data_IF_992400976406
#
_entry.id   IF_992400976406
#
_cell.length_a   1.000
_cell.length_b   1.000
_cell.length_c   1.000
_cell.angle_alpha   90.00
_cell.angle_beta   90.00
_cell.angle_gamma   90.00
#
_symmetry.space_group_name_H-M   'P 1'
#
loop_
_entity.id
_entity.type
_entity.pdbx_description
1 polymer ?
#
# COMPACT_ATOMS: atom_id res chain seq x y z
N UNK A 1 -2.10 21.89 -3.93
CA UNK A 1 -1.66 20.96 -5.13
C UNK A 1 -1.59 20.00 -4.45
N UNK A 2 -1.98 19.29 -5.34
CA UNK A 2 -2.06 17.73 -5.70
C UNK A 2 -1.09 16.89 -5.71
N UNK A 3 -1.14 16.04 -4.91
CA UNK A 3 0.83 15.15 -5.31
C UNK A 3 0.19 13.61 -5.65
N UNK A 4 0.44 13.56 -7.53
CA UNK A 4 0.20 12.45 -7.87
C UNK A 4 1.07 11.16 -8.08
N UNK A 5 2.25 11.66 -6.99
CA UNK A 5 3.43 10.82 -6.68
C UNK A 5 3.79 10.48 -5.51
N UNK A 6 2.40 10.17 -4.93
CA UNK A 6 2.73 10.02 -3.24
C UNK A 6 2.47 8.98 -3.00
N UNK A 7 1.77 7.72 -3.73
CA UNK A 7 2.03 6.67 -3.82
C UNK A 7 2.71 5.56 -4.12
N UNK A 8 3.13 6.23 -4.76
CA UNK A 8 5.24 6.15 -5.48
C UNK A 8 6.07 6.06 -4.25
N UNK A 9 6.27 7.69 -4.18
CA UNK A 9 6.91 7.18 -2.80
C UNK A 9 6.37 6.61 -2.01
N UNK A 10 5.41 6.27 -1.26
CA UNK A 10 5.21 5.25 -0.65
C UNK A 10 5.91 3.68 -0.61
N UNK A 11 5.45 3.48 -2.00
CA UNK A 11 6.33 2.03 -2.46
C UNK A 11 7.50 2.00 -2.44
N UNK A 12 8.59 3.15 -2.94
CA UNK A 12 9.87 3.45 -2.48
C UNK A 12 10.39 3.31 -0.83
N UNK A 13 9.61 3.95 0.01
CA UNK A 13 9.98 3.91 1.20
C UNK A 13 9.71 2.14 1.84
N UNK A 14 8.79 1.81 1.25
CA UNK A 14 8.35 0.48 1.53
C UNK A 14 9.82 -0.19 1.05
N UNK A 15 10.10 -0.12 -0.18
CA UNK A 15 11.08 -0.55 -0.36
C UNK A 15 12.78 -0.84 -0.17
N UNK A 16 12.74 0.60 0.24
CA UNK A 16 14.03 0.77 0.87
C UNK A 16 14.36 0.24 2.57
N UNK A 17 13.18 0.13 3.27
CA UNK A 17 12.76 -0.35 4.31
C UNK A 17 13.04 -1.61 4.67
N UNK A 18 12.78 -2.62 3.67
CA UNK A 18 12.78 -3.82 3.73
C UNK A 18 13.96 -4.65 3.05
N UNK A 19 14.68 -3.66 2.32
CA UNK A 19 15.88 -4.26 1.08
C UNK A 19 17.18 -4.80 1.72
N UNK A 20 17.62 -4.95 1.96
CA UNK A 20 19.04 -5.48 2.58
C UNK A 20 20.21 -4.49 1.69
N UNK A 21 20.97 -3.45 2.58
CA UNK A 21 21.68 -2.88 1.79
C UNK A 21 22.39 -3.50 0.50
N UNK A 22 22.87 -4.37 1.01
CA UNK A 22 23.59 -5.04 -0.41
C UNK A 22 22.71 -5.69 -1.62
N UNK A 23 21.51 -5.43 -1.65
CA UNK A 23 20.41 -5.93 -2.70
C UNK A 23 19.73 -4.32 -2.79
N UNK A 24 20.11 -3.41 -2.42
CA UNK A 24 19.72 -2.26 -2.62
C UNK A 24 20.53 -1.41 -4.24
N UNK A 25 19.61 -1.58 -5.16
CA UNK A 25 19.86 -1.07 -6.62
C UNK A 25 19.18 0.34 -6.69
N UNK A 26 18.83 1.10 -6.04
CA UNK A 26 18.16 2.82 -6.63
C UNK A 26 18.17 2.70 -8.06
N UNK A 27 19.69 2.80 -8.58
CA UNK A 27 19.59 3.46 -9.22
C UNK A 27 19.57 2.57 -11.20
N UNK A 28 19.15 0.78 -10.53
CA UNK A 28 18.19 0.30 -11.39
C UNK A 28 17.06 0.46 -11.45
N UNK A 29 16.58 0.88 -10.39
CA UNK A 29 15.18 0.97 -10.14
C UNK A 29 14.83 2.26 -11.00
N UNK A 30 15.53 3.52 -10.73
CA UNK A 30 14.62 4.60 -11.35
C UNK A 30 15.19 4.77 -12.95
N UNK A 31 16.45 3.79 -13.74
CA UNK A 31 16.70 3.61 -14.70
C UNK A 31 14.88 2.84 -15.53
N UNK A 32 14.68 1.92 -14.55
CA UNK A 32 13.06 0.77 -15.10
C UNK A 32 12.41 1.75 -15.57
N UNK A 33 12.26 2.59 -14.15
CA UNK A 33 11.01 3.65 -14.24
C UNK A 33 10.94 4.61 -15.34
N UNK A 34 12.33 5.08 -15.49
CA UNK A 34 12.50 6.45 -16.25
C UNK A 34 12.30 6.01 -18.04
N UNK A 35 12.77 4.50 -18.37
CA UNK A 35 12.24 3.67 -19.46
C UNK A 35 10.97 3.83 -19.72
N UNK A 36 10.25 3.67 -18.60
CA UNK A 36 8.61 3.85 -18.89
C UNK A 36 8.32 4.84 -19.37
N UNK A 37 8.78 5.95 -18.45
CA UNK A 37 7.90 7.13 -19.17
C UNK A 37 8.57 7.86 -20.07
N UNK A 38 9.82 7.19 -20.36
CA UNK A 38 10.52 7.48 -22.07
C UNK A 38 9.78 6.74 -23.49
N UNK A 39 8.99 5.29 -22.98
CA UNK A 39 8.52 5.03 -23.93
C UNK A 39 7.23 5.18 -23.97
N UNK A 40 6.46 5.82 -22.92
CA UNK A 40 5.16 6.24 -23.04
C UNK A 40 5.40 8.14 -23.33
N UNK A 41 6.08 8.85 -23.64
CA UNK A 41 6.43 9.94 -24.12
C UNK A 41 6.28 9.59 -25.73
N UNK A 42 7.13 8.74 -26.20
CA UNK A 42 7.89 8.32 -27.73
C UNK A 42 5.96 7.78 -28.38
N UNK A 43 5.16 7.11 -27.40
CA UNK A 43 4.24 6.42 -27.84
C UNK A 43 2.72 6.97 -27.51
N UNK A 44 2.91 8.06 -27.07
CA UNK A 44 1.76 9.19 -27.08
C UNK A 44 2.29 10.56 -27.59
N UNK A 45 1.41 10.83 -28.78
CA UNK A 45 2.00 12.23 -29.32
C UNK A 45 1.45 13.25 -28.84
N UNK A 46 2.17 14.39 -28.55
CA UNK A 46 1.60 15.61 -27.67
C UNK A 46 0.40 16.60 -27.92
N UNK A 47 0.54 16.51 -29.19
CA UNK A 47 -0.61 17.49 -29.77
C UNK A 47 -2.04 16.48 -29.99
N UNK A 48 -2.19 15.01 -29.43
CA UNK A 48 -3.23 14.35 -28.72
C UNK A 48 -4.39 15.52 -27.65
N UNK A 49 -5.46 15.04 -27.37
CA UNK A 49 -6.12 15.74 -26.29
C UNK A 49 -6.07 14.55 -24.96
N UNK A 50 -6.17 15.12 -24.15
CA UNK A 50 -6.36 14.80 -22.56
C UNK A 50 -6.30 12.86 -22.70
N UNK A 51 -7.66 13.04 -22.80
CA UNK A 51 -8.63 11.61 -23.00
C UNK A 51 -8.22 10.72 -23.96
N UNK A 52 -7.76 10.84 -24.96
CA UNK A 52 -7.03 10.36 -25.85
C UNK A 52 -5.43 9.28 -25.49
N UNK A 53 -4.58 10.25 -24.90
CA UNK A 53 -3.45 10.09 -23.96
C UNK A 53 -4.07 9.17 -23.04
N UNK A 54 -4.56 9.58 -22.33
CA UNK A 54 -5.19 9.17 -20.96
C UNK A 54 -5.57 7.16 -21.49
N UNK A 55 -6.17 7.21 -22.33
CA UNK A 55 -6.37 5.97 -23.39
C UNK A 55 -5.13 4.98 -23.41
N UNK A 56 -4.30 6.09 -24.35
CA UNK A 56 -3.21 5.24 -24.48
C UNK A 56 -2.10 4.68 -23.99
N UNK A 57 -2.38 5.71 -22.41
CA UNK A 57 -1.22 5.55 -21.37
C UNK A 57 -1.76 3.96 -20.86
N UNK A 58 -3.05 3.92 -20.66
CA UNK A 58 -3.81 2.94 -20.05
C UNK A 58 -3.60 1.50 -20.83
N UNK A 59 -3.53 1.34 -22.44
CA UNK A 59 -3.49 0.67 -23.44
C UNK A 59 -1.71 -0.14 -23.49
N UNK A 60 -0.66 0.76 -22.80
CA UNK A 60 0.51 0.31 -23.06
C UNK A 60 0.83 -0.02 -21.99
N UNK A 61 0.06 0.22 -20.63
CA UNK A 61 0.54 -0.04 -19.31
C UNK A 61 0.05 -1.65 -19.22
N UNK A 62 -1.22 -1.60 -19.16
CA UNK A 62 -1.80 -3.11 -19.31
C UNK A 62 -1.97 -3.62 -20.28
N UNK A 63 -1.97 -3.42 -21.76
CA UNK A 63 -1.75 -4.17 -22.71
C UNK A 63 -0.10 -4.72 -23.19
N UNK A 64 0.29 -3.14 -23.78
CA UNK A 64 1.85 -3.53 -24.17
C UNK A 64 3.08 -4.03 -23.27
N UNK A 65 3.12 -3.30 -22.27
CA UNK A 65 3.71 -3.62 -21.37
C UNK A 65 3.18 -4.66 -20.03
N UNK A 66 1.98 -5.37 -19.91
CA UNK A 66 1.83 -6.44 -19.62
C UNK A 66 1.51 -6.58 -18.06
N UNK A 67 1.47 -5.38 -17.53
CA UNK A 67 1.01 -5.30 -15.72
C UNK A 67 0.21 -5.69 -15.69
N UNK A 68 0.09 -6.73 -14.56
CA UNK A 68 -1.44 -7.14 -14.47
C UNK A 68 -1.44 -7.65 -13.12
N UNK A 69 -2.73 -7.59 -12.23
CA UNK A 69 -2.77 -8.86 -11.35
C UNK A 69 -2.97 -9.59 -11.57
N UNK A 70 -2.44 -10.79 -10.30
CA UNK A 70 -3.13 -12.22 -11.01
C UNK A 70 -3.90 -12.45 -9.38
N UNK A 71 -5.21 -12.65 -9.90
CA UNK A 71 -6.47 -13.22 -9.05
C UNK A 71 -6.29 -14.05 -7.57
N UNK A 72 -5.29 -14.82 -7.79
CA UNK A 72 -4.77 -15.78 -6.93
C UNK A 72 -3.61 -15.64 -5.97
N UNK A 73 -3.11 -14.55 -6.44
CA UNK A 73 -1.67 -14.16 -5.38
C UNK A 73 -1.38 -12.70 -4.91
N UNK A 74 -2.53 -12.16 -5.84
CA UNK A 74 -2.33 -10.23 -5.84
C UNK A 74 -2.16 -9.71 -4.28
N UNK A 75 -2.57 -10.42 -3.65
CA UNK A 75 -2.40 -10.40 -2.15
C UNK A 75 -0.76 -9.99 -1.45
N UNK A 76 -0.09 -11.07 -2.17
CA UNK A 76 1.57 -11.37 -1.43
C UNK A 76 2.15 -9.63 -1.80
N UNK A 77 3.07 -9.69 -0.60
CA UNK A 77 3.74 -8.17 -0.36
C UNK A 77 4.66 -8.16 -1.45
N UNK A 78 5.40 -9.12 -2.63
CA UNK A 78 5.99 -9.08 -3.40
C UNK A 78 5.56 -7.83 -4.35
N UNK A 79 3.75 -7.93 -3.95
CA UNK A 79 3.29 -7.43 -5.00
C UNK A 79 3.41 -5.99 -4.97
N UNK A 80 4.38 -5.19 -3.91
CA UNK A 80 4.54 -3.94 -3.27
C UNK A 80 6.24 -3.71 -3.73
N UNK A 81 6.71 -4.25 -3.79
CA UNK A 81 8.13 -4.60 -3.90
C UNK A 81 8.81 -4.14 -5.28
N UNK A 82 9.26 -2.79 -5.60
CA UNK A 82 9.30 -2.57 -6.83
C UNK A 82 9.79 -3.18 -8.15
N UNK A 83 11.41 -3.69 -7.67
CA UNK A 83 11.68 -4.77 -8.50
C UNK A 83 11.15 -5.35 -9.00
N UNK A 84 10.51 -6.08 -8.37
CA UNK A 84 9.59 -7.79 -8.45
C UNK A 84 8.60 -6.88 -9.79
N UNK A 85 7.95 -5.87 -9.24
CA UNK A 85 6.94 -5.69 -9.87
C UNK A 85 7.42 -4.93 -11.19
N UNK A 86 8.58 -4.13 -11.38
CA UNK A 86 9.01 -3.52 -12.58
C UNK A 86 9.53 -4.95 -13.49
N UNK A 87 10.02 -6.03 -12.94
CA UNK A 87 10.41 -7.14 -13.77
C UNK A 87 9.67 -8.20 -14.00
N UNK A 88 8.54 -8.42 -13.35
CA UNK A 88 7.77 -9.34 -13.82
C UNK A 88 6.44 -8.76 -13.78
N UNK A 89 6.33 -7.52 -14.14
CA UNK A 89 5.02 -6.81 -14.65
C UNK A 89 3.34 -7.41 -13.83
N UNK A 90 3.88 -7.78 -12.97
CA UNK A 90 2.94 -8.15 -11.92
C UNK A 90 3.09 -7.38 -10.23
N UNK A 91 1.41 -7.04 -10.02
CA UNK A 91 1.12 -5.88 -8.80
C UNK A 91 -0.17 -6.41 -8.15
N UNK A 92 -0.20 -5.45 -7.24
CA UNK A 92 -1.79 -4.75 -6.51
C UNK A 92 -1.98 -3.81 -7.29
N UNK A 93 -3.57 -3.52 -6.90
CA UNK A 93 -4.28 -2.27 -7.38
C UNK A 93 -3.37 -1.20 -6.94
N UNK A 94 -3.10 -0.87 -4.94
CA UNK A 94 -2.44 -0.19 -5.10
C UNK A 94 -1.15 0.15 -5.77
N UNK A 95 -0.39 -0.92 -5.99
CA UNK A 95 1.07 -0.44 -6.67
C UNK A 95 1.28 -0.39 -8.31
N UNK A 96 0.30 -0.85 -8.97
CA UNK A 96 -0.08 -0.70 -10.26
C UNK A 96 -0.83 0.74 -10.25
N UNK A 97 -2.10 1.14 -9.84
CA UNK A 97 -2.22 2.53 -9.50
C UNK A 97 -0.90 3.70 -9.07
N UNK A 98 -0.12 3.06 -7.84
CA UNK A 98 0.61 4.37 -8.08
C UNK A 98 1.62 4.24 -9.27
N UNK A 99 1.83 3.29 -10.21
CA UNK A 99 2.99 3.54 -10.74
C UNK A 99 2.04 4.80 -12.24
N UNK A 100 0.63 4.16 -12.67
CA UNK A 100 -0.17 4.37 -13.20
C UNK A 100 -0.02 6.40 -12.79
N UNK A 101 -0.54 6.69 -12.02
CA UNK A 101 -0.34 7.86 -11.10
C UNK A 101 1.08 8.78 -11.31
N UNK A 102 2.11 8.18 -11.20
CA UNK A 102 3.71 8.37 -11.31
C UNK A 102 3.84 9.00 -13.02
N UNK A 103 3.13 7.62 -13.90
CA UNK A 103 3.54 8.07 -15.23
C UNK A 103 2.50 9.31 -15.83
N UNK A 104 1.44 9.35 -14.96
CA UNK A 104 0.74 10.54 -15.16
C UNK A 104 0.83 11.60 -14.87
N UNK A 105 1.51 11.79 -13.70
CA UNK A 105 2.56 12.93 -13.40
C UNK A 105 3.83 13.57 -14.40
N UNK A 106 4.39 12.48 -14.95
CA UNK A 106 5.45 12.75 -15.77
C UNK A 106 4.84 13.46 -17.00
N UNK A 107 3.63 12.88 -17.91
CA UNK A 107 3.34 13.52 -18.86
C UNK A 107 2.79 14.35 -18.73
N UNK A 108 2.12 14.86 -17.20
CA UNK A 108 0.98 16.15 -17.17
C UNK A 108 -0.52 15.77 -17.41
N UNK A 109 -0.92 14.39 -17.33
CA UNK A 109 -2.13 14.09 -17.47
C UNK A 109 -2.96 14.14 -15.89
N UNK A 110 -3.88 14.36 -16.07
CA UNK A 110 -5.17 14.58 -14.37
C UNK A 110 -5.54 13.40 -14.56
N UNK A 111 -4.72 12.42 -13.83
CA UNK A 111 -5.18 11.15 -13.19
C UNK A 111 -4.89 11.29 -11.81
N UNK A 112 -6.03 11.03 -11.09
CA UNK A 112 -5.98 11.25 -9.28
C UNK A 112 -6.24 9.96 -8.63
N UNK A 113 -6.02 10.34 -7.57
CA UNK A 113 -6.35 8.78 -6.84
C UNK A 113 -7.50 9.04 -5.96
N UNK A 114 -8.43 8.20 -6.05
CA UNK A 114 -9.29 8.00 -5.01
C UNK A 114 -9.75 6.86 -4.28
N UNK A 115 -9.21 7.61 -2.64
CA UNK A 115 -9.85 6.88 -1.51
C UNK A 115 -11.14 6.25 -1.26
N UNK A 116 -11.58 5.17 -2.17
CA UNK A 116 -12.62 5.05 -1.96
C UNK A 116 -12.81 3.53 -1.10
N UNK A 117 -13.99 3.66 -0.25
CA UNK A 117 -13.70 2.57 0.89
C UNK A 117 -13.10 1.16 1.08
N UNK A 118 -13.71 0.51 -0.67
CA UNK A 118 -12.92 -0.57 -0.85
C UNK A 118 -11.81 -0.88 -1.33
N UNK A 119 -11.57 -0.31 -2.00
CA UNK A 119 -10.15 -0.30 -3.05
C UNK A 119 -9.65 1.13 -3.90
N UNK A 120 -8.67 1.44 -3.72
CA UNK A 120 -8.27 2.37 -4.42
C UNK A 120 -8.81 2.13 -5.74
N UNK A 121 -9.52 3.54 -6.49
CA UNK A 121 -10.08 3.95 -7.73
C UNK A 121 -9.05 5.05 -7.93
N UNK A 122 -8.55 5.16 -9.39
CA UNK A 122 -8.08 6.27 -9.96
C UNK A 122 -9.51 7.54 -10.75
N UNK A 123 -9.40 8.71 -10.70
CA UNK A 123 -9.92 9.48 -11.18
C UNK A 123 -9.22 10.06 -12.35
N UNK A 124 -10.11 10.26 -13.61
CA UNK A 124 -9.34 11.48 -14.65
C UNK A 124 -10.36 12.14 -14.80
N UNK A 125 -10.00 13.79 -14.78
CA UNK A 125 -10.76 14.74 -14.88
C UNK A 125 -10.24 15.52 -16.64
N UNK A 126 -11.32 15.45 -17.38
CA UNK A 126 -10.85 15.56 -18.91
C UNK A 126 -12.24 16.89 -19.12
N UNK A 127 -11.87 18.04 -19.82
CA UNK A 127 -13.17 18.96 -20.19
C UNK A 127 -14.25 18.82 -18.83
N UNK A 128 -14.11 19.03 -17.81
CA UNK A 128 -14.74 19.09 -16.69
C UNK A 128 -15.77 17.85 -16.34
N UNK A 129 -15.17 16.66 -16.77
CA UNK A 129 -16.41 15.39 -17.02
C UNK A 129 -15.27 14.50 -15.87
N UNK A 130 -15.13 13.42 -15.59
CA UNK A 130 -15.15 12.94 -14.10
C UNK A 130 -15.52 11.51 -15.04
N UNK A 131 -14.50 10.78 -15.36
CA UNK A 131 -14.26 9.23 -15.49
C UNK A 131 -13.48 8.35 -14.00
N UNK A 132 -14.07 7.25 -13.62
CA UNK A 132 -13.06 6.18 -12.95
C UNK A 132 -12.41 4.89 -13.54
N UNK A 133 -11.37 5.07 -13.53
CA UNK A 133 -10.51 3.88 -13.59
C UNK A 133 -10.24 2.83 -12.69
N UNK A 134 -10.12 1.61 -12.89
CA UNK A 134 -10.24 0.42 -11.77
C UNK A 134 -8.58 0.03 -12.73
N UNK A 135 -8.10 0.56 -11.07
CA UNK A 135 -5.98 0.03 -11.31
C UNK A 135 -5.95 -1.56 -11.35
N UNK A 136 -7.12 -2.50 -11.18
CA UNK A 136 -6.20 -3.96 -11.62
C UNK A 136 -6.39 -4.22 -12.74
N UNK A 137 -7.27 -3.70 -13.90
CA UNK A 137 -7.30 -3.68 -15.15
C UNK A 137 -7.18 -2.88 -16.25
N UNK A 138 -7.44 -1.58 -15.15
CA UNK A 138 -7.10 -0.17 -16.10
C UNK A 138 -8.27 0.10 -16.91
N UNK A 139 -9.51 -0.55 -16.98
CA UNK A 139 -10.45 -0.14 -17.47
C UNK A 139 -11.35 0.87 -16.78
N UNK A 140 -12.10 1.59 -17.41
CA UNK A 140 -13.30 2.33 -16.84
C UNK A 140 -14.35 1.70 -15.92
N UNK A 141 -14.61 2.07 -14.84
CA UNK A 141 -15.31 2.01 -13.73
C UNK A 141 -17.07 3.02 -13.64
N UNK A 142 -17.69 2.30 -13.73
CA UNK A 142 -19.26 3.36 -13.77
C UNK A 142 -19.60 4.15 -12.23
N UNK A 143 -20.46 4.80 -12.33
CA UNK A 143 -20.78 5.30 -10.65
C UNK A 143 -21.76 3.74 -10.56
N UNK A 144 -22.41 3.50 -11.25
CA UNK A 144 -23.18 2.28 -10.86
C UNK A 144 -22.52 1.08 -10.51
N UNK A 145 -21.33 0.92 -11.24
CA UNK A 145 -20.56 -0.46 -10.61
C UNK A 145 -19.61 -0.03 -9.10
N UNK A 146 -19.40 1.13 -8.99
CA UNK A 146 -19.05 1.57 -7.85
C UNK A 146 -19.71 1.25 -6.49
N UNK A 147 -20.83 1.89 -6.75
CA UNK A 147 -22.37 1.90 -5.81
C UNK A 147 -22.35 0.37 -5.72
N UNK A 148 -22.39 -0.57 -6.46
CA UNK A 148 -22.47 -2.24 -6.23
C UNK A 148 -21.34 -2.79 -5.57
N UNK A 149 -20.34 -1.90 -5.84
CA UNK A 149 -18.79 -2.39 -4.45
C UNK A 149 -19.18 -1.99 -3.55
N UNK A 150 -19.67 -0.59 -3.15
CA UNK A 150 -19.99 0.07 -1.55
C UNK A 150 -20.92 -0.37 -1.28
N UNK A 151 -22.02 -1.10 -1.88
CA UNK A 151 -23.24 -2.22 -0.96
C UNK A 151 -22.84 -3.37 -0.71
N UNK A 152 -22.14 -3.73 -1.30
CA UNK A 152 -21.55 -5.42 -1.25
C UNK A 152 -20.89 -5.30 0.13
N UNK A 153 -19.67 -4.61 0.50
CA UNK A 153 -18.95 -4.16 1.83
C UNK A 153 -19.76 -3.58 2.60
N UNK A 154 -21.22 -2.77 3.11
CA UNK A 154 -21.57 -1.56 3.83
C UNK A 154 -23.22 -2.12 3.45
N UNK A 155 -23.65 -2.77 3.08
CA UNK A 155 -25.04 -3.80 3.27
C UNK A 155 -25.81 -2.77 1.85
N UNK A 156 -27.49 -3.87 1.64
CA UNK A 156 -27.85 -3.53 0.55
C UNK A 156 -28.36 -1.57 1.06
N UNK A 157 -28.55 -0.60 0.33
CA UNK A 157 -28.78 0.28 0.01
C UNK A 157 -28.00 1.46 0.43
N UNK A 158 -26.90 1.02 1.22
CA UNK A 158 -25.86 1.87 1.48
C UNK A 158 -25.55 2.90 0.69
N UNK A 159 -25.32 4.15 1.12
CA UNK A 159 -25.15 5.35 -0.29
C UNK A 159 -23.72 6.18 -0.34
N UNK A 160 -22.97 5.79 -1.25
CA UNK A 160 -21.94 6.33 -1.33
C UNK A 160 -22.12 8.05 -1.12
N UNK A 161 -21.03 8.59 -0.52
CA UNK A 161 -20.92 10.04 -0.20
C UNK A 161 -20.08 10.38 -1.25
N UNK A 162 -20.30 11.96 -1.55
CA UNK A 162 -19.57 12.62 -2.55
C UNK A 162 -17.94 12.64 -2.43
N UNK A 163 -17.75 12.82 -1.24
CA UNK A 163 -15.98 12.25 -0.54
C UNK A 163 -15.65 11.09 -0.99
N UNK A 164 -16.13 10.01 -1.05
CA UNK A 164 -15.64 8.60 -1.53
C UNK A 164 -14.96 8.64 -2.60
N UNK A 165 -16.00 9.51 -3.67
CA UNK A 165 -15.54 9.99 -5.34
C UNK A 165 -14.29 11.31 -5.38
N UNK A 166 -14.71 11.80 -4.09
CA UNK A 166 -13.50 13.42 -4.77
C UNK A 166 -12.04 12.53 -4.57
N UNK A 167 -10.94 13.31 -5.12
CA UNK A 167 -9.55 12.98 -5.06
C UNK A 167 -9.49 12.47 -3.25
N UNK A 168 -8.38 11.65 -3.45
CA UNK A 168 -7.99 11.21 -1.75
C UNK A 168 -7.76 12.66 -1.26
N UNK A 169 -7.08 12.59 0.19
CA UNK A 169 -6.49 13.26 1.06
C UNK A 169 -5.45 12.46 1.32
N UNK A 170 -4.24 13.13 1.09
CA UNK A 170 -2.94 12.47 0.46
C UNK A 170 -2.77 11.84 2.32
N UNK A 171 -2.67 12.26 3.39
CA UNK A 171 -2.38 11.43 4.82
C UNK A 171 -3.20 10.60 4.40
N UNK A 172 -4.48 10.54 4.83
CA UNK A 172 -5.44 9.14 4.96
C UNK A 172 -4.96 8.19 3.29
N UNK A 173 -4.83 8.35 2.52
CA UNK A 173 -3.91 7.46 1.52
C UNK A 173 -2.85 7.00 1.89
N UNK A 174 -2.06 7.56 2.39
CA UNK A 174 -0.87 6.71 2.39
C UNK A 174 -0.88 6.34 3.97
N UNK A 175 -1.50 6.07 4.93
CA UNK A 175 -2.03 5.58 6.08
C UNK A 175 -2.55 4.82 6.20
N UNK A 176 -3.06 4.36 4.85
CA UNK A 176 -4.18 3.02 3.79
C UNK A 176 -2.67 2.56 3.75
N UNK A 177 -2.45 3.15 2.97
CA UNK A 177 -1.09 2.27 2.14
C UNK A 177 0.20 1.55 3.44
N UNK A 178 0.24 2.42 4.70
CA UNK A 178 1.45 1.65 5.28
C UNK A 178 1.03 0.50 5.91
N UNK A 179 -0.68 0.36 6.29
CA UNK A 179 -1.27 -0.38 6.75
C UNK A 179 -1.64 -1.49 6.31
N UNK A 180 -1.68 -1.32 4.46
CA UNK A 180 -1.80 -2.43 3.81
C UNK A 180 -0.58 -3.38 3.62
N UNK A 181 0.50 -2.51 3.35
CA UNK A 181 2.06 -3.07 3.59
C UNK A 181 2.46 -3.71 4.51
N UNK A 182 2.19 -3.51 6.02
CA UNK A 182 2.47 -3.46 7.41
C UNK A 182 1.99 -5.67 7.26
N UNK A 183 0.84 -5.35 7.12
CA UNK A 183 -0.20 -6.40 7.36
C UNK A 183 -0.13 -7.41 6.29
N UNK A 184 0.18 -7.62 5.01
CA UNK A 184 1.05 -8.29 3.63
C UNK A 184 1.93 -9.09 4.78
N UNK A 185 3.15 -8.36 5.40
CA UNK A 185 4.26 -8.99 5.61
C UNK A 185 3.77 -9.24 6.99
N UNK A 186 3.15 -8.81 7.74
CA UNK A 186 2.61 -9.57 8.95
C UNK A 186 1.94 -11.29 8.78
N UNK A 187 0.84 -11.46 7.61
CA UNK A 187 0.13 -12.09 7.29
C UNK A 187 0.80 -13.39 6.68
N UNK A 188 2.46 -13.09 6.26
CA UNK A 188 3.41 -13.97 5.38
C UNK A 188 4.18 -14.44 6.51
N UNK A 189 4.22 -13.87 7.65
CA UNK A 189 5.22 -14.04 8.79
C UNK A 189 6.43 -13.81 8.12
N UNK A 190 6.73 -12.58 7.64
CA UNK A 190 7.95 -12.10 7.18
C UNK A 190 8.23 -11.07 8.31
N UNK A 191 8.73 -11.58 9.59
CA UNK A 191 8.72 -11.18 10.51
C UNK A 191 10.27 -9.92 10.72
N UNK A 192 10.82 -10.28 10.08
CA UNK A 192 12.26 -9.41 9.76
C UNK A 192 12.13 -8.46 9.34
N UNK A 193 11.20 -8.74 8.35
CA UNK A 193 10.96 -7.31 7.19
C UNK A 193 9.68 -6.95 7.65
N UNK A 194 8.75 -6.88 8.32
CA UNK A 194 7.56 -6.36 8.84
C UNK A 194 8.22 -5.80 10.38
N UNK A 195 9.63 -6.01 11.35
CA UNK A 195 10.16 -4.90 12.46
C UNK A 195 10.51 -3.89 11.53
N UNK A 196 11.05 -4.11 10.60
CA UNK A 196 12.27 -3.52 9.65
C UNK A 196 11.08 -1.98 9.39
N UNK A 197 9.85 -2.54 8.31
CA UNK A 197 8.72 -1.09 7.95
C UNK A 197 8.32 -1.20 9.12
N UNK A 198 7.93 -1.45 9.93
CA UNK A 198 7.38 -0.83 11.54
C UNK A 198 8.57 0.00 11.98
N UNK A 199 9.80 -0.31 11.74
CA UNK A 199 10.27 0.46 12.52
C UNK A 199 10.40 1.96 11.75
N UNK A 200 10.44 1.92 10.74
CA UNK A 200 10.29 2.57 10.23
C UNK A 200 8.99 3.85 10.24
N UNK A 201 7.91 3.36 10.27
CA UNK A 201 6.74 3.83 10.07
C UNK A 201 6.95 4.89 11.86
N UNK A 202 7.54 4.15 12.56
CA UNK A 202 7.33 4.89 14.30
C UNK A 202 8.36 5.80 14.03
N UNK A 203 9.08 5.61 13.56
CA UNK A 203 10.80 6.99 13.30
C UNK A 203 10.21 8.28 13.65
N UNK A 204 10.58 8.91 15.00
CA UNK A 204 10.17 10.29 14.92
C UNK A 204 9.11 10.26 15.75
N UNK A 205 8.09 9.18 16.03
CA UNK A 205 6.70 9.25 16.47
C UNK A 205 6.34 7.80 16.98
N UNK A 206 5.34 7.90 18.19
CA UNK A 206 4.84 6.81 19.24
C UNK A 206 3.46 6.47 18.71
N UNK A 207 3.22 5.91 17.90
CA UNK A 207 1.30 5.18 17.51
C UNK A 207 1.77 3.79 18.24
N UNK A 208 0.59 3.74 19.44
CA UNK A 208 0.22 3.05 19.84
C UNK A 208 -0.05 1.43 19.35
N UNK A 209 -0.96 1.67 18.11
CA UNK A 209 -1.15 0.55 16.96
C UNK A 209 -0.19 -0.03 16.60
N UNK A 210 0.86 0.56 16.14
CA UNK A 210 2.01 0.28 15.23
C UNK A 210 2.96 -0.53 16.32
N UNK A 211 2.92 0.05 17.36
CA UNK A 211 3.48 -0.46 18.64
C UNK A 211 3.11 -1.85 19.10
N UNK A 212 1.79 -1.75 19.02
CA UNK A 212 1.17 -3.24 19.39
C UNK A 212 2.25 -4.38 18.62
N UNK A 213 1.47 -3.65 17.23
CA UNK A 213 1.80 -5.04 15.79
C UNK A 213 3.23 -5.04 16.29
N UNK A 214 4.25 -3.99 16.34
CA UNK A 214 6.25 -4.47 16.41
C UNK A 214 6.09 -5.28 17.88
N UNK A 215 5.23 -5.50 18.76
CA UNK A 215 5.07 -5.91 19.89
C UNK A 215 4.93 -7.45 19.57
N UNK A 216 3.76 -7.91 18.69
CA UNK A 216 3.55 -9.13 18.21
C UNK A 216 4.33 -9.79 17.24
N UNK A 217 4.77 -9.33 16.61
CA UNK A 217 5.75 -9.43 15.77
C UNK A 217 7.24 -10.17 16.47
N UNK A 218 7.55 -9.04 17.57
CA UNK A 218 8.50 -9.37 18.66
C UNK A 218 8.43 -10.59 18.90
N UNK A 219 7.17 -10.70 19.79
CA UNK A 219 6.89 -12.05 19.93
C UNK A 219 7.10 -13.24 19.33
N UNK A 220 6.65 -13.11 18.12
CA UNK A 220 6.84 -14.54 17.12
C UNK A 220 8.28 -14.54 16.64
N UNK A 221 9.26 -13.77 16.99
CA UNK A 221 10.89 -13.61 16.77
C UNK A 221 11.17 -14.30 18.04
N UNK A 222 10.77 -14.38 19.03
CA UNK A 222 11.10 -14.98 20.45
C UNK A 222 12.17 -13.07 21.05
N UNK A 223 11.57 -12.79 20.53
CA UNK A 223 12.31 -11.60 21.56
C UNK A 223 11.44 -10.95 22.49
N UNK A 224 10.91 -12.06 23.67
CA UNK A 224 10.05 -11.68 24.47
C UNK A 224 10.03 -10.41 25.42
N UNK A 225 11.43 -10.16 25.96
CA UNK A 225 11.46 -8.92 26.80
C UNK A 225 10.54 -7.50 25.98
N UNK A 226 11.55 -7.52 24.78
CA UNK A 226 11.29 -6.38 24.33
C UNK A 226 9.39 -6.09 23.58
N UNK A 227 9.08 -7.32 22.74
CA UNK A 227 8.12 -7.80 23.08
C UNK A 227 6.82 -7.26 23.61
N UNK A 228 7.09 -7.60 25.55
CA UNK A 228 6.65 -7.32 26.53
C UNK A 228 6.09 -5.84 26.63
N UNK A 229 7.27 -5.24 27.06
CA UNK A 229 7.41 -3.57 26.59
C UNK A 229 6.27 -3.10 25.79
N UNK A 230 6.43 -3.47 24.13
CA UNK A 230 5.34 -2.89 24.02
C UNK A 230 4.33 -3.15 23.37
N UNK A 231 3.86 -4.19 24.06
CA UNK A 231 2.34 -4.32 24.24
C UNK A 231 1.80 -3.64 25.55
N UNK A 232 2.75 -4.14 26.61
CA UNK A 232 2.22 -3.26 27.84
C UNK A 232 2.14 -1.91 27.37
N UNK A 233 2.94 -1.01 26.75
CA UNK A 233 2.70 -0.17 26.23
C UNK A 233 1.15 0.14 25.76
N UNK A 234 0.93 -0.26 24.74
CA UNK A 234 -0.40 -0.42 24.43
C UNK A 234 -1.48 -0.43 25.27
N UNK A 235 -1.75 -1.46 25.69
CA UNK A 235 -2.69 -2.07 26.87
C UNK A 235 -2.59 -0.40 27.59
N UNK A 236 -2.06 -0.04 27.75
CA UNK A 236 -1.89 1.28 28.96
C UNK A 236 -2.43 2.40 28.03
N UNK A 237 -1.94 2.34 26.69
CA UNK A 237 -2.26 3.68 26.08
C UNK A 237 -3.74 3.68 25.57
N UNK A 238 -4.08 2.53 25.57
CA UNK A 238 -6.03 1.82 24.95
C UNK A 238 -6.27 0.83 25.75
N UNK A 239 -6.41 1.29 26.57
CA UNK A 239 -7.04 -0.17 27.89
C UNK A 239 -8.42 -0.68 27.45
N UNK A 240 -8.98 0.87 26.62
CA UNK A 240 -10.62 0.03 26.14
C UNK A 240 -10.93 -0.48 24.71
N UNK A 241 -9.32 -0.68 24.26
CA UNK A 241 -9.22 -1.31 22.92
C UNK A 241 -9.79 -2.71 23.23
N UNK A 242 -10.64 -3.31 22.03
CA UNK A 242 -11.43 -5.02 22.33
C UNK A 242 -10.08 -5.71 22.25
N UNK A 243 -8.88 -5.10 21.73
CA UNK A 243 -7.80 -6.51 21.52
C UNK A 243 -7.08 -6.22 23.07
N UNK A 244 -7.25 -5.13 23.80
CA UNK A 244 -6.06 -4.97 25.21
C UNK A 244 -6.79 -5.78 25.76
N UNK A 245 -7.87 -6.82 25.90
CA UNK A 245 -7.99 -7.67 27.05
C UNK A 245 -7.73 -9.12 26.51
N UNK A 246 -7.30 -9.32 25.34
CA UNK A 246 -6.70 -10.54 25.11
C UNK A 246 -5.35 -10.50 25.01
N UNK A 247 -4.62 -9.49 24.93
CA UNK A 247 -3.57 -9.09 25.08
C UNK A 247 -2.90 -9.31 26.21
N UNK A 248 -3.70 -8.88 27.55
CA UNK A 248 -3.49 -9.11 29.13
C UNK A 248 -2.79 -10.49 29.20
N UNK A 249 -3.74 -11.79 28.12
CA UNK A 249 -3.82 -12.98 28.39
C UNK A 249 -2.64 -13.06 27.67
N UNK A 250 -2.31 -12.95 27.00
CA UNK A 250 -0.87 -12.81 25.93
C UNK A 250 0.30 -12.62 26.67
N UNK A 251 0.44 -11.48 27.54
CA UNK A 251 1.24 -10.72 28.05
C UNK A 251 1.78 -11.48 29.37
N UNK A 252 0.65 -12.50 30.02
CA UNK A 252 1.15 -13.62 31.27
C UNK A 252 1.54 -14.86 29.86
N UNK A 253 1.36 -15.34 29.35
CA UNK A 253 2.20 -16.47 28.70
C UNK A 253 3.59 -15.98 27.93
N UNK A 254 3.45 -14.71 27.10
CA UNK A 254 5.18 -14.45 27.33
C UNK A 254 6.32 -13.93 28.48
N UNK A 255 5.32 -13.21 29.84
CA UNK A 255 6.20 -13.28 30.91
C UNK A 255 6.67 -15.08 31.24
N UNK A 256 5.91 -15.80 31.10
CA UNK A 256 6.12 -17.33 31.26
C UNK A 256 7.42 -17.74 30.64
N UNK A 257 7.18 -17.32 29.28
CA UNK A 257 8.48 -17.90 28.14
C UNK A 257 9.54 -16.95 28.05
N UNK A 258 9.86 -15.47 28.40
CA UNK A 258 10.81 -14.79 28.93
C UNK A 258 11.28 -15.60 30.35
N UNK A 259 10.77 -15.89 31.56
CA UNK A 259 11.42 -16.49 32.37
C UNK A 259 12.30 -17.84 32.42
N UNK A 260 11.38 -18.92 31.23
CA UNK A 260 12.40 -19.92 30.39
C UNK A 260 13.42 -19.68 30.10
N UNK A 261 13.47 -18.99 28.98
CA UNK A 261 14.14 -18.60 28.44
C UNK A 261 15.49 -17.82 29.20
N UNK A 262 15.47 -16.93 30.53
CA UNK A 262 16.59 -16.64 31.48
C UNK A 262 16.71 -17.84 31.90
N UNK A 263 16.32 -18.90 32.18
CA UNK A 263 16.59 -19.49 33.11
C UNK A 263 17.48 -20.70 32.40
N UNK A 264 17.21 -21.33 31.05
CA UNK A 264 17.95 -21.93 30.16
C UNK A 264 19.24 -21.45 29.94
N UNK A 265 19.69 -20.13 30.21
CA UNK A 265 21.10 -19.47 29.89
C UNK A 265 21.85 -19.74 30.99
N UNK A 266 21.25 -20.07 32.13
CA UNK A 266 21.55 -20.22 33.84
C UNK A 266 22.15 -22.39 33.77
#
# INVERSE_FOLDING_TARGET
>A
KYDQKALYAELTHFYLSICEKEQLDEPRIRGLVGSLVRKARQAIPEEWDDKAKIHQLLQLFYGDWGFHCDADNYFYARNLYLPYILEEREGMPVSLGALILYLAASLKLPIYPVNFPTQLILRAEVDGEVAFIDPWSGKYISVDELRKLYEGAFGFGAQIQPENLARADIPMLTARFRQLAKNALIREEQNDLAFNYIQFLLAGRKDPYDIRDRGLVLAQMGAYPSAIEDLEYFVDQCPNDPTSSLLKTQLLELKGEALKDANAIH
#
